data_IF_235820500472
#
_entry.id   IF_235820500472
#
_cell.length_a   1.000
_cell.length_b   1.000
_cell.length_c   1.000
_cell.angle_alpha   90.00
_cell.angle_beta   90.00
_cell.angle_gamma   90.00
#
_symmetry.space_group_name_H-M   'P 1'
#
loop_
_entity.id
_entity.type
_entity.pdbx_description
1 polymer ?
#
# COMPACT_ATOMS: atom_id res chain seq x y z
N UNK A 1 46.47 4.38 -26.43
CA UNK A 1 45.98 3.18 -27.58
C UNK A 1 45.67 2.09 -26.21
N UNK A 2 45.65 2.31 -24.61
CA UNK A 2 45.14 1.84 -23.84
C UNK A 2 43.78 2.46 -23.39
N UNK A 3 43.30 3.71 -23.92
CA UNK A 3 42.26 4.16 -23.85
C UNK A 3 40.60 4.01 -24.93
N UNK A 4 40.88 3.34 -26.09
CA UNK A 4 39.85 2.86 -26.80
C UNK A 4 38.90 1.25 -26.35
N UNK A 5 40.41 0.95 -26.33
CA UNK A 5 39.66 -0.81 -26.22
C UNK A 5 39.06 -0.77 -25.08
N UNK A 6 39.37 -0.08 -23.95
CA UNK A 6 38.54 0.24 -22.07
C UNK A 6 36.92 0.38 -22.62
N UNK A 7 36.58 1.42 -23.69
CA UNK A 7 35.75 1.97 -23.97
C UNK A 7 34.89 1.02 -24.76
N UNK A 8 35.22 0.32 -25.86
CA UNK A 8 34.21 -0.78 -26.47
C UNK A 8 34.38 -1.98 -25.43
N UNK A 9 35.20 -2.63 -24.32
CA UNK A 9 34.90 -3.75 -23.43
C UNK A 9 33.40 -2.95 -22.80
N UNK A 10 33.91 -1.63 -22.35
CA UNK A 10 32.44 -1.10 -21.59
C UNK A 10 31.39 -1.25 -22.53
N UNK A 11 31.49 -0.78 -23.38
CA UNK A 11 29.78 -0.13 -24.03
C UNK A 11 29.27 -1.84 -24.85
N UNK A 12 30.59 -3.12 -25.30
CA UNK A 12 29.52 -4.05 -25.50
C UNK A 12 29.33 -4.90 -24.11
N UNK A 13 29.40 -5.01 -22.70
CA UNK A 13 29.37 -5.33 -21.63
C UNK A 13 27.88 -4.46 -21.11
N UNK A 14 27.78 -3.29 -21.78
CA UNK A 14 26.49 -2.38 -21.32
C UNK A 14 25.48 -2.89 -22.02
N UNK A 15 25.72 -3.33 -23.83
CA UNK A 15 25.06 -3.97 -24.50
C UNK A 15 24.30 -5.36 -24.34
N UNK A 16 25.79 -6.08 -24.07
CA UNK A 16 24.84 -7.19 -23.81
C UNK A 16 24.57 -7.78 -22.67
N UNK A 17 24.71 -6.45 -21.53
CA UNK A 17 23.64 -6.64 -20.35
C UNK A 17 21.86 -5.63 -20.45
N UNK A 18 22.35 -4.87 -22.01
CA UNK A 18 20.80 -4.53 -22.03
C UNK A 18 20.23 -5.38 -22.94
N UNK A 19 20.48 -6.05 -24.04
CA UNK A 19 20.05 -7.76 -24.84
C UNK A 19 19.45 -8.42 -23.70
N UNK A 20 20.27 -8.42 -22.68
CA UNK A 20 19.83 -9.72 -21.57
C UNK A 20 18.72 -9.74 -20.90
N UNK A 21 19.20 -8.23 -20.73
CA UNK A 21 17.56 -7.52 -20.00
C UNK A 21 15.92 -7.59 -20.54
N UNK A 22 16.00 -7.29 -21.83
CA UNK A 22 15.33 -7.30 -22.82
C UNK A 22 14.79 -8.91 -23.32
N UNK A 23 16.18 -9.65 -23.30
CA UNK A 23 15.51 -11.04 -23.36
C UNK A 23 14.79 -11.71 -22.34
N UNK A 24 15.54 -10.85 -21.10
CA UNK A 24 14.45 -11.33 -19.97
C UNK A 24 12.97 -11.11 -19.39
N UNK A 25 13.10 -10.01 -20.31
CA UNK A 25 11.98 -9.24 -19.97
C UNK A 25 10.64 -9.89 -20.90
N UNK A 26 11.15 -10.43 -22.22
CA UNK A 26 10.50 -11.40 -23.05
C UNK A 26 10.01 -12.54 -22.36
N UNK A 27 10.62 -13.41 -21.76
CA UNK A 27 10.67 -14.76 -21.26
C UNK A 27 9.36 -15.10 -20.13
N UNK A 28 9.33 -13.94 -18.78
CA UNK A 28 8.68 -13.95 -17.61
C UNK A 28 8.10 -12.72 -17.20
N UNK A 29 7.19 -11.80 -18.49
CA UNK A 29 6.72 -10.86 -17.94
C UNK A 29 5.57 -10.65 -17.64
N UNK A 30 5.44 -11.42 -16.31
CA UNK A 30 4.19 -11.31 -15.21
C UNK A 30 4.92 -11.15 -13.86
N UNK A 31 4.33 -10.27 -13.02
CA UNK A 31 4.48 -9.49 -11.94
C UNK A 31 3.80 -10.38 -11.12
N UNK A 32 4.03 -11.05 -9.86
CA UNK A 32 3.82 -11.88 -9.02
C UNK A 32 3.68 -11.23 -7.88
N UNK A 33 2.40 -10.43 -7.44
CA UNK A 33 1.58 -10.22 -6.73
C UNK A 33 0.73 -10.29 -5.57
N UNK A 34 1.25 -10.42 -4.02
CA UNK A 34 0.05 -11.25 -2.87
C UNK A 34 -0.74 -9.98 -2.47
N UNK A 35 -1.42 -10.26 -2.05
CA UNK A 35 -2.24 -9.08 -1.72
C UNK A 35 -2.65 -10.39 0.14
N UNK A 36 -2.62 -9.88 1.38
CA UNK A 36 -3.33 -9.82 1.96
C UNK A 36 -4.09 -9.10 2.52
N UNK A 37 -5.57 -9.42 2.00
CA UNK A 37 -6.96 -8.76 2.47
C UNK A 37 -7.48 -8.91 4.01
N UNK A 38 -7.01 -7.79 4.79
CA UNK A 38 -7.56 -7.51 6.32
C UNK A 38 -8.40 -6.84 6.22
N UNK A 39 -9.24 -6.31 5.29
CA UNK A 39 -10.59 -5.30 5.25
C UNK A 39 -11.27 -5.98 5.59
N UNK A 40 -13.04 -5.87 5.76
CA UNK A 40 -14.37 -6.50 6.47
C UNK A 40 -15.13 -6.93 4.85
N UNK A 41 -14.79 -6.12 4.31
CA UNK A 41 -15.59 -6.40 2.34
C UNK A 41 -14.44 -6.35 1.66
N UNK A 42 -14.26 -7.97 1.76
CA UNK A 42 -13.88 -8.78 1.18
C UNK A 42 -13.39 -8.17 -0.47
N UNK A 43 -14.55 -8.60 -1.09
CA UNK A 43 -14.97 -8.24 -2.62
C UNK A 43 -14.93 -6.94 -3.24
N UNK A 44 -15.03 -5.72 -2.21
CA UNK A 44 -14.71 -4.12 -3.06
C UNK A 44 -13.36 -4.12 -2.85
N UNK A 45 -12.99 -4.38 -1.78
CA UNK A 45 -11.51 -4.57 -1.30
C UNK A 45 -10.67 -5.15 -2.53
N UNK A 46 -11.33 -6.17 -2.97
CA UNK A 46 -10.45 -6.88 -4.23
C UNK A 46 -10.76 -6.05 -5.87
N UNK A 47 -11.53 -5.81 -5.83
CA UNK A 47 -11.93 -5.09 -6.69
C UNK A 47 -11.13 -3.81 -7.03
N UNK A 48 -11.30 -3.04 -5.74
CA UNK A 48 -10.20 -1.67 -5.91
C UNK A 48 -9.11 -2.16 -6.14
N UNK A 49 -7.92 -2.99 -5.43
CA UNK A 49 -7.00 -3.46 -5.47
C UNK A 49 -6.44 -3.49 -7.40
N UNK A 50 -7.63 -4.51 -8.51
CA UNK A 50 -7.22 -5.48 -9.47
C UNK A 50 -7.49 -3.70 -10.53
N UNK A 51 -8.31 -2.87 -9.56
CA UNK A 51 -8.57 -1.68 -11.02
C UNK A 51 -7.11 -1.14 -10.74
N UNK A 52 -6.55 -1.00 -9.73
CA UNK A 52 -5.38 -0.08 -9.48
C UNK A 52 -3.87 -0.43 -10.10
N UNK A 53 -4.07 -1.85 -9.90
CA UNK A 53 -2.94 -2.73 -10.59
C UNK A 53 -2.89 -3.31 -11.86
N UNK A 54 -3.72 -3.30 -12.56
CA UNK A 54 -4.43 -3.72 -13.92
C UNK A 54 -3.47 -2.34 -14.85
N UNK A 55 -2.27 -2.68 -15.54
CA UNK A 55 -1.83 -1.44 -16.66
C UNK A 55 -1.70 -2.55 -18.11
N UNK A 56 -1.58 -1.36 -18.75
CA UNK A 56 -1.53 -1.89 -20.43
C UNK A 56 -0.22 -2.98 -20.96
N UNK A 57 1.03 -2.14 -20.26
CA UNK A 57 2.00 -1.93 -20.41
C UNK A 57 3.00 -3.86 -19.15
N UNK A 58 2.55 -3.92 -18.23
CA UNK A 58 2.85 -4.87 -17.51
C UNK A 58 1.74 -5.78 -16.96
N UNK A 59 2.09 -7.01 -17.39
CA UNK A 59 0.76 -7.87 -16.64
C UNK A 59 1.28 -8.92 -15.12
N UNK A 60 -0.09 -8.19 -14.36
CA UNK A 60 0.10 -8.41 -12.65
C UNK A 60 -0.94 -9.51 -12.68
N UNK A 61 -0.31 -10.58 -12.00
CA UNK A 61 -0.80 -12.10 -11.27
C UNK A 61 -1.22 -11.57 -9.88
N UNK A 62 -2.25 -12.11 -9.37
CA UNK A 62 -2.36 -10.76 -8.19
C UNK A 62 -2.77 -12.51 -7.41
N UNK A 63 -2.41 -12.94 -6.25
CA UNK A 63 -2.24 -14.12 -5.52
C UNK A 63 -3.13 -13.18 -4.19
N UNK A 64 -4.55 -13.76 -3.79
CA UNK A 64 -5.04 -12.87 -2.83
C UNK A 64 -4.90 -13.95 -1.23
N UNK A 65 -4.53 -13.36 -0.18
CA UNK A 65 -4.53 -14.11 0.89
C UNK A 65 -5.60 -13.54 2.14
N UNK A 66 -6.13 -14.27 2.90
CA UNK A 66 -6.79 -14.15 4.49
C UNK A 66 -5.52 -14.71 5.27
N UNK A 67 -5.80 -13.91 6.63
CA UNK A 67 -4.77 -14.41 7.73
C UNK A 67 -5.66 -15.80 8.75
N UNK A 68 -5.14 -17.05 8.38
CA UNK A 68 -5.07 -18.31 9.49
C UNK A 68 -6.00 -18.17 10.54
N UNK A 69 -5.30 -17.50 11.60
CA UNK A 69 -4.81 -17.51 12.80
C UNK A 69 -6.44 -16.67 13.14
N UNK A 70 -7.10 -15.52 12.50
CA UNK A 70 -8.03 -15.04 12.13
C UNK A 70 -9.47 -16.56 12.37
N UNK A 71 -9.48 -17.68 11.78
CA UNK A 71 -10.30 -17.89 11.50
C UNK A 71 -9.86 -19.39 12.19
N UNK A 72 -9.56 -19.40 13.28
CA UNK A 72 -8.66 -20.89 14.09
C UNK A 72 -9.82 -21.51 14.78
N UNK A 73 -10.78 -20.47 15.54
CA UNK A 73 -12.36 -20.92 16.04
C UNK A 73 -13.54 -20.48 15.36
N UNK A 74 -13.12 -20.78 14.11
CA UNK A 74 -14.38 -20.67 13.13
C UNK A 74 -14.35 -20.99 11.66
N UNK A 75 -15.08 -21.30 11.13
CA UNK A 75 -15.15 -21.72 9.63
C UNK A 75 -15.23 -20.27 8.78
N UNK A 76 -14.07 -20.48 7.81
CA UNK A 76 -13.97 -19.20 6.85
C UNK A 76 -15.16 -19.25 6.29
N UNK A 77 -15.73 -18.07 5.92
CA UNK A 77 -16.74 -17.50 5.10
C UNK A 77 -16.52 -18.45 3.75
N UNK A 78 -17.44 -19.08 2.73
CA UNK A 78 -17.57 -19.36 1.59
C UNK A 78 -17.10 -18.49 0.78
N UNK A 79 -17.40 -16.94 0.75
CA UNK A 79 -16.86 -16.04 0.04
C UNK A 79 -15.36 -15.94 0.08
N UNK A 80 -15.00 -15.99 1.06
CA UNK A 80 -13.72 -15.84 1.41
C UNK A 80 -12.65 -17.03 0.72
N UNK A 81 -13.25 -18.08 0.98
CA UNK A 81 -12.67 -19.18 0.68
C UNK A 81 -12.31 -19.20 -1.70
N UNK A 82 -13.47 -18.76 -2.23
CA UNK A 82 -13.97 -18.25 -3.56
C UNK A 82 -12.83 -17.36 -3.81
N UNK A 83 -12.71 -16.34 -3.15
CA UNK A 83 -11.50 -15.26 -3.50
C UNK A 83 -10.29 -15.69 -2.84
N UNK A 84 -9.72 -16.08 -1.88
CA UNK A 84 -8.40 -15.93 -1.26
C UNK A 84 -8.15 -17.23 -0.60
N UNK A 85 -7.30 -17.53 -0.54
CA UNK A 85 -6.33 -18.56 -0.35
C UNK A 85 -5.62 -18.23 1.36
N UNK A 86 -5.97 -19.21 2.09
CA UNK A 86 -4.93 -19.12 3.90
C UNK A 86 -3.74 -18.59 2.96
N UNK A 87 -2.94 -17.32 4.29
CA UNK A 87 -1.83 -16.87 4.29
C UNK A 87 -0.62 -18.16 4.21
N UNK A 88 -0.43 -18.64 3.36
CA UNK A 88 0.99 -19.65 3.17
C UNK A 88 2.39 -18.83 3.06
N UNK A 89 3.56 -18.71 3.54
CA UNK A 89 5.20 -18.35 3.58
C UNK A 89 5.49 -18.46 2.17
N UNK A 90 5.70 -20.11 2.00
CA UNK A 90 5.74 -20.75 1.00
C UNK A 90 5.79 -20.20 -0.05
N UNK A 91 3.99 -19.84 0.08
CA UNK A 91 4.29 -18.99 -1.74
C UNK A 91 4.49 -17.92 -1.78
N UNK A 92 4.44 -17.43 -0.22
CA UNK A 92 4.98 -15.49 -0.27
C UNK A 92 6.49 -15.83 -0.71
N UNK A 93 7.31 -16.66 -0.56
CA UNK A 93 8.92 -16.61 -1.37
C UNK A 93 8.66 -16.32 -2.78
N UNK A 94 8.02 -17.17 -3.23
CA UNK A 94 7.29 -17.01 -4.65
C UNK A 94 7.28 -15.56 -5.59
N UNK A 95 6.96 -14.83 -4.54
CA UNK A 95 6.15 -13.35 -5.07
C UNK A 95 7.40 -12.19 -5.24
N UNK A 96 7.16 -11.36 -6.23
CA UNK A 96 8.04 -10.19 -6.49
C UNK A 96 7.50 -9.33 -5.41
N UNK A 97 6.01 -9.25 -5.25
CA UNK A 97 5.82 -7.61 -4.42
C UNK A 97 5.12 -8.36 -3.62
N UNK A 98 4.34 -7.59 -2.69
CA UNK A 98 3.62 -8.05 -1.56
C UNK A 98 2.77 -6.76 -0.95
N UNK A 99 1.52 -6.90 -1.11
CA UNK A 99 0.19 -5.92 -0.38
C UNK A 99 -0.19 -6.57 1.38
N UNK A 100 -0.33 -5.57 2.24
CA UNK A 100 -1.21 -5.51 3.04
C UNK A 100 -1.71 -4.57 3.49
N UNK A 101 -3.16 -4.75 3.14
CA UNK A 101 -4.39 -4.17 3.34
C UNK A 101 -4.66 -3.10 4.47
N UNK A 102 -5.42 -2.26 4.11
CA UNK A 102 -6.22 -1.76 5.85
C UNK A 102 -6.76 -2.68 6.31
N UNK A 103 -6.97 -2.48 7.46
CA UNK A 103 -8.09 -3.08 8.70
C UNK A 103 -8.98 -1.96 9.61
N UNK A 104 -10.00 -2.24 9.85
CA UNK A 104 -10.78 -1.50 10.86
C UNK A 104 -10.64 -1.70 12.66
N UNK A 105 -9.26 -1.87 12.56
CA UNK A 105 -8.61 -2.11 13.80
C UNK A 105 -7.88 -1.12 14.68
N UNK A 106 -8.04 0.21 14.18
CA UNK A 106 -6.90 1.32 14.82
C UNK A 106 -7.21 1.58 16.44
N UNK A 107 -8.41 1.02 16.60
CA UNK A 107 -8.83 1.49 18.42
C UNK A 107 -8.14 0.27 19.16
N UNK A 108 -7.73 -1.01 18.58
CA UNK A 108 -7.36 -2.13 19.38
C UNK A 108 -5.80 -1.49 19.27
N UNK A 109 -5.08 -2.01 20.58
CA UNK A 109 -3.60 -2.22 20.56
C UNK A 109 -3.13 -3.33 19.59
N UNK A 110 -2.01 -3.29 18.91
CA UNK A 110 -1.89 -3.88 18.09
C UNK A 110 -1.14 -5.67 18.74
N UNK A 111 -1.14 -5.71 19.99
CA UNK A 111 -1.37 -6.92 20.95
C UNK A 111 -2.48 -7.56 21.07
N UNK A 112 -3.28 -7.06 20.96
CA UNK A 112 -4.89 -7.57 20.74
C UNK A 112 -5.40 -8.26 19.39
N UNK A 113 -4.38 -7.76 18.63
CA UNK A 113 -4.93 -8.04 17.22
C UNK A 113 -4.73 -9.92 16.91
N UNK A 114 -5.89 -10.75 17.06
CA UNK A 114 -5.53 -12.23 17.46
C UNK A 114 -4.66 -13.41 16.55
N UNK A 115 -4.25 -12.53 15.10
CA UNK A 115 -3.31 -12.87 13.68
C UNK A 115 -2.15 -12.04 13.91
N UNK A 116 -1.77 -11.47 14.80
CA UNK A 116 -0.63 -10.25 15.37
C UNK A 116 0.69 -10.85 14.80
N UNK A 117 0.70 -12.34 15.35
CA UNK A 117 1.89 -12.91 15.29
C UNK A 117 2.42 -13.90 13.88
N UNK A 118 0.98 -14.21 13.07
CA UNK A 118 0.54 -14.58 11.58
C UNK A 118 1.59 -13.44 10.95
N UNK A 119 0.91 -11.86 10.99
CA UNK A 119 1.70 -10.59 10.78
C UNK A 119 2.81 -10.07 10.57
N UNK A 120 3.87 -10.81 11.89
CA UNK A 120 5.30 -10.87 11.79
C UNK A 120 6.06 -11.97 11.98
N UNK A 121 5.59 -12.77 11.49
CA UNK A 121 6.15 -13.91 10.65
C UNK A 121 6.05 -13.72 8.98
N UNK A 122 5.04 -13.05 8.77
CA UNK A 122 5.21 -12.50 7.07
C UNK A 122 6.02 -11.48 7.05
N UNK A 123 6.04 -10.10 8.07
CA UNK A 123 6.72 -9.10 7.67
C UNK A 123 8.34 -9.56 7.68
N UNK A 124 8.53 -10.48 8.63
CA UNK A 124 10.28 -10.96 8.72
C UNK A 124 10.50 -11.87 7.14
N UNK A 125 9.47 -12.99 6.56
CA UNK A 125 9.73 -13.19 5.51
C UNK A 125 9.61 -12.39 4.30
N UNK A 126 9.17 -11.50 4.33
CA UNK A 126 8.84 -10.59 3.09
C UNK A 126 10.22 -9.61 3.31
N UNK A 127 11.12 -9.34 4.61
CA UNK A 127 12.05 -8.50 4.52
C UNK A 127 13.21 -9.67 4.40
N UNK A 128 13.54 -10.47 4.65
CA UNK A 128 14.27 -11.72 4.51
C UNK A 128 14.11 -12.04 2.86
N UNK A 129 13.50 -12.46 2.31
CA UNK A 129 13.55 -12.68 0.76
C UNK A 129 13.49 -11.58 -0.11
N UNK A 130 13.61 -10.23 0.61
CA UNK A 130 13.67 -8.90 0.01
C UNK A 130 12.50 -8.44 -1.37
N UNK A 131 11.40 -9.13 -0.62
CA UNK A 131 10.17 -8.92 -1.50
C UNK A 131 9.62 -6.95 -1.21
N UNK A 132 9.10 -6.65 -2.54
CA UNK A 132 9.03 -5.19 -2.78
C UNK A 132 7.64 -5.03 -1.59
N UNK A 133 7.25 -4.24 -0.70
CA UNK A 133 6.52 -4.01 0.27
C UNK A 133 5.39 -2.65 0.12
N UNK A 134 4.27 -3.02 -0.15
CA UNK A 134 3.07 -1.89 0.00
C UNK A 134 2.16 -2.06 1.54
N UNK A 135 2.53 -1.31 2.48
CA UNK A 135 1.64 -1.61 3.93
C UNK A 135 0.43 -0.21 3.45
N UNK A 136 -1.11 -0.60 3.75
CA UNK A 136 -1.69 0.89 3.57
C UNK A 136 -2.78 0.56 4.98
N UNK A 137 -2.76 2.30 4.55
CA UNK A 137 -3.53 2.63 6.46
C UNK A 137 -2.97 1.51 7.53
N UNK A 138 -3.75 1.10 8.17
CA UNK A 138 -4.02 0.34 9.75
C UNK A 138 -2.37 -0.88 9.38
N UNK A 139 -2.35 -1.59 8.21
CA UNK A 139 -1.56 -2.41 7.50
C UNK A 139 -0.07 -1.61 7.54
N UNK A 140 0.28 -0.27 7.13
CA UNK A 140 1.04 0.87 7.41
C UNK A 140 1.36 1.05 8.87
N UNK A 141 0.57 1.24 9.78
CA UNK A 141 0.75 1.41 11.28
C UNK A 141 1.29 0.29 11.82
N UNK A 142 1.04 -1.12 11.56
CA UNK A 142 1.32 -2.26 12.34
C UNK A 142 3.13 -2.43 11.70
N UNK A 143 2.78 -2.16 10.18
CA UNK A 143 4.13 -2.94 9.98
C UNK A 143 5.43 -1.97 10.57
N UNK A 144 5.07 -0.69 10.60
CA UNK A 144 5.70 0.78 11.10
C UNK A 144 6.67 0.36 12.52
N UNK A 145 5.22 0.01 13.46
CA UNK A 145 5.39 -0.21 14.50
C UNK A 145 6.21 -1.62 14.68
N UNK A 146 5.78 -2.57 14.67
CA UNK A 146 6.86 -4.02 14.11
C UNK A 146 8.01 -3.65 13.79
N UNK A 147 8.82 -3.26 12.80
CA UNK A 147 10.08 -3.04 12.37
C UNK A 147 10.80 -1.71 12.99
N UNK A 148 9.82 -0.61 13.17
CA UNK A 148 10.05 0.16 13.78
C UNK A 148 10.26 0.88 14.84
N UNK A 149 9.69 0.46 15.63
CA UNK A 149 8.70 0.70 17.18
C UNK A 149 7.91 1.51 17.22
N UNK A 150 7.47 2.70 16.23
CA UNK A 150 6.57 3.76 16.19
C UNK A 150 5.26 3.48 16.75
N UNK A 151 4.90 4.32 17.76
CA UNK A 151 3.63 4.18 17.94
C UNK A 151 2.61 4.92 17.80
N UNK A 152 1.12 4.12 17.48
CA UNK A 152 0.07 4.76 16.94
C UNK A 152 -0.79 5.50 18.04
N UNK A 153 -0.89 6.57 18.17
CA UNK A 153 -2.17 7.39 19.22
C UNK A 153 -3.63 7.61 17.94
N UNK A 154 -4.50 7.69 19.07
CA UNK A 154 -6.24 7.95 18.73
C UNK A 154 -6.33 9.62 18.23
N UNK A 155 -6.91 9.46 17.16
CA UNK A 155 -6.96 10.84 16.38
C UNK A 155 -8.40 11.34 17.42
N UNK A 156 -8.75 12.64 17.88
CA UNK A 156 -9.64 13.29 18.85
C UNK A 156 -10.46 12.48 17.19
N UNK A 157 -10.98 13.29 16.59
CA UNK A 157 -11.63 13.37 15.44
C UNK A 157 -11.07 12.41 14.33
N UNK A 158 -11.89 11.55 13.40
CA UNK A 158 -11.77 10.81 12.03
C UNK A 158 -10.68 11.61 11.36
N UNK A 159 -9.89 11.24 10.76
CA UNK A 159 -9.56 11.77 9.97
C UNK A 159 -10.39 11.13 8.27
N UNK A 160 -11.46 12.07 7.75
CA UNK A 160 -12.14 11.65 6.91
C UNK A 160 -12.20 12.25 5.61
N UNK A 161 -12.03 12.18 4.51
CA UNK A 161 -12.31 12.98 3.46
C UNK A 161 -10.90 13.28 2.72
N UNK A 162 -11.40 14.28 1.71
CA UNK A 162 -10.31 14.55 0.83
C UNK A 162 -8.97 15.52 0.96
N UNK A 163 -7.83 15.19 0.70
CA UNK A 163 -7.06 16.35 1.31
C UNK A 163 -5.63 16.64 0.41
N UNK A 164 -5.40 17.63 0.34
CA UNK A 164 -4.20 18.18 -0.65
C UNK A 164 -2.99 17.99 0.48
N UNK A 165 -2.04 16.79 -0.30
CA UNK A 165 -0.75 16.26 0.12
C UNK A 165 0.38 17.16 -0.44
N UNK A 166 1.48 17.55 0.55
CA UNK A 166 2.88 18.36 0.24
C UNK A 166 3.63 17.22 0.45
N UNK A 167 4.89 17.33 -0.71
CA UNK A 167 6.10 16.03 -0.82
C UNK A 167 7.06 17.15 -0.15
N UNK A 168 7.46 16.51 1.04
CA UNK A 168 8.61 17.10 1.85
C UNK A 168 9.44 15.97 1.32
N UNK A 169 10.02 14.98 0.70
CA UNK A 169 10.90 14.54 -0.06
C UNK A 169 10.77 14.00 -1.10
N UNK A 170 11.89 14.04 -2.17
CA UNK A 170 12.04 13.30 -3.77
C UNK A 170 11.34 11.89 -3.16
N UNK A 171 10.50 11.60 -4.13
CA UNK A 171 10.30 10.08 -4.25
C UNK A 171 9.85 9.48 -5.83
N UNK A 172 10.60 7.91 -6.34
CA UNK A 172 9.91 8.09 -7.52
C UNK A 172 8.67 7.08 -7.12
N UNK A 173 8.25 6.98 -6.18
CA UNK A 173 6.65 6.61 -6.06
C UNK A 173 5.56 7.73 -6.64
N UNK A 174 6.20 9.35 -6.31
CA UNK A 174 5.27 10.44 -6.57
C UNK A 174 5.46 11.02 -8.00
N UNK A 175 6.34 10.28 -8.79
CA UNK A 175 6.65 10.85 -10.15
C UNK A 175 5.36 11.16 -10.78
N UNK A 176 5.50 12.66 -11.03
CA UNK A 176 4.44 12.77 -12.43
C UNK A 176 3.01 13.72 -11.50
N UNK A 177 3.43 13.33 -9.69
CA UNK A 177 3.00 14.88 -9.03
C UNK A 177 3.37 15.26 -8.33
N UNK A 178 2.53 16.71 -8.34
CA UNK A 178 3.03 17.94 -7.56
C UNK A 178 2.69 18.31 -6.17
N UNK A 179 2.85 19.37 -5.44
CA UNK A 179 2.14 19.52 -4.15
C UNK A 179 0.59 20.50 -4.27
N UNK A 180 0.14 20.26 -3.49
CA UNK A 180 -1.54 20.13 -3.79
C UNK A 180 -2.70 18.91 -4.27
N UNK A 181 -1.48 17.81 -4.52
CA UNK A 181 -2.44 16.48 -4.94
C UNK A 181 -3.45 16.12 -4.26
N UNK A 182 -4.32 15.68 -4.39
CA UNK A 182 -5.37 14.82 -3.43
C UNK A 182 -5.19 13.73 -3.28
N UNK A 183 -5.31 12.96 -1.82
CA UNK A 183 -5.88 11.97 -1.55
C UNK A 183 -7.05 11.63 -0.12
N UNK A 184 -7.50 10.46 -0.39
CA UNK A 184 -8.61 10.12 1.06
C UNK A 184 -7.70 9.48 1.44
N UNK A 185 -7.98 10.52 2.72
CA UNK A 185 -7.65 9.50 4.07
C UNK A 185 -9.30 9.28 4.84
N UNK A 186 -9.03 7.99 5.30
CA UNK A 186 -10.14 7.76 6.12
C UNK A 186 -9.63 6.88 7.64
N UNK A 187 -9.66 7.31 8.75
CA UNK A 187 -8.68 6.78 9.92
C UNK A 187 -8.88 7.29 11.03
N UNK A 188 -8.90 6.79 12.25
CA UNK A 188 -9.29 6.87 13.92
C UNK A 188 -7.97 6.95 14.23
N UNK A 189 -6.96 6.37 14.03
CA UNK A 189 -5.65 6.37 14.52
C UNK A 189 -4.28 7.17 13.18
N UNK A 190 -3.54 7.37 14.20
CA UNK A 190 -2.01 8.40 13.66
C UNK A 190 -0.65 7.79 14.43
N UNK A 191 0.13 7.38 13.39
CA UNK A 191 1.69 6.86 13.83
C UNK A 191 1.67 8.89 14.21
N UNK A 192 3.01 8.07 15.61
CA UNK A 192 3.63 9.62 15.68
C UNK A 192 4.75 9.76 14.52
N UNK A 193 4.20 11.46 14.12
CA UNK A 193 5.39 11.99 12.98
C UNK A 193 6.51 12.35 13.47
N UNK A 194 6.87 12.63 15.15
CA UNK A 194 7.79 13.00 15.42
C UNK A 194 9.15 11.75 15.66
N UNK A 195 8.41 10.54 16.39
CA UNK A 195 9.21 9.00 15.77
C UNK A 195 9.29 8.70 14.94
N UNK A 196 7.94 8.63 13.19
CA UNK A 196 8.56 8.23 12.04
C UNK A 196 9.83 9.32 11.46
N UNK A 197 10.36 10.51 12.17
CA UNK A 197 11.18 11.00 11.99
C UNK A 197 12.50 10.68 12.64
N UNK A 198 12.43 10.43 13.73
CA UNK A 198 13.85 10.43 14.83
C UNK A 198 14.04 8.99 14.28
N UNK A 199 13.93 8.22 13.94
CA UNK A 199 14.23 6.64 13.11
C UNK A 199 14.63 6.77 11.69
N UNK A 200 16.08 6.58 11.92
CA UNK A 200 16.94 7.08 10.79
C UNK A 200 16.61 6.49 9.48
N UNK A 201 16.17 4.64 8.99
CA UNK A 201 15.93 4.20 8.31
C UNK A 201 14.29 4.65 7.63
N UNK A 202 13.77 5.55 7.89
CA UNK A 202 12.28 6.11 7.27
C UNK A 202 13.14 7.39 6.82
N UNK A 203 11.82 7.66 5.52
CA UNK A 203 11.74 8.75 5.54
C UNK A 203 10.22 9.16 5.51
N UNK A 204 10.03 10.38 5.98
CA UNK A 204 8.62 11.00 5.70
C UNK A 204 8.66 11.76 4.29
N UNK A 205 8.03 10.82 3.13
CA UNK A 205 8.37 11.70 1.92
C UNK A 205 7.01 12.71 1.51
N UNK A 206 6.02 12.46 2.32
CA UNK A 206 4.80 13.35 2.09
C UNK A 206 3.96 13.49 2.78
N UNK A 207 2.65 14.71 3.40
CA UNK A 207 1.97 14.63 4.76
C UNK A 207 0.85 15.37 3.96
N UNK A 208 -0.55 15.64 4.55
CA UNK A 208 -1.88 16.20 4.03
C UNK A 208 -1.07 17.84 4.65
N UNK A 209 -1.69 18.84 4.23
CA UNK A 209 -1.61 20.17 4.41
C UNK A 209 -1.93 20.43 5.85
N UNK A 210 -2.80 19.49 6.36
CA UNK A 210 -2.89 19.46 7.80
C UNK A 210 -1.91 18.50 8.44
N UNK A 211 -0.58 17.96 8.62
CA UNK A 211 -0.13 17.46 8.50
C UNK A 211 -0.18 16.31 8.96
N UNK A 212 -0.88 15.36 8.60
CA UNK A 212 -0.83 14.03 9.00
C UNK A 212 -0.05 13.60 7.30
N UNK A 213 0.46 12.30 7.93
CA UNK A 213 0.87 11.23 6.85
C UNK A 213 0.42 10.90 6.02
N UNK A 214 0.86 10.88 4.97
CA UNK A 214 0.62 10.33 3.84
C UNK A 214 1.39 9.17 3.12
N UNK A 215 2.55 9.74 3.29
CA UNK A 215 3.70 8.53 2.76
C UNK A 215 4.86 8.52 3.41
N UNK A 216 5.23 7.44 3.59
CA UNK A 216 6.77 6.77 4.50
C UNK A 216 7.34 5.63 3.56
N UNK A 217 8.62 5.93 3.60
CA UNK A 217 9.50 5.31 3.32
C UNK A 217 10.48 4.55 3.72
N UNK A 218 10.46 3.06 4.06
CA UNK A 218 12.76 2.58 4.26
C UNK A 218 12.91 1.97 3.23
N UNK A 219 13.21 2.74 2.07
CA UNK A 219 13.80 2.05 0.91
C UNK A 219 14.95 0.88 0.46
N UNK A 220 15.75 1.27 1.41
CA UNK A 220 16.90 0.03 1.43
C UNK A 220 16.13 -1.49 1.52
N UNK A 221 14.89 -0.98 2.63
CA UNK A 221 14.25 -2.32 3.18
C UNK A 221 13.19 -2.81 2.35
N UNK A 222 12.67 -2.34 0.74
CA UNK A 222 11.75 -1.79 -0.14
C UNK A 222 10.87 -2.23 0.65
N UNK A 223 10.19 -0.96 1.36
CA UNK A 223 9.40 -1.02 2.45
C UNK A 223 8.90 0.27 2.22
N UNK A 224 6.99 0.39 1.71
CA UNK A 224 5.98 1.76 1.34
C UNK A 224 5.36 1.56 2.65
N UNK A 225 5.01 2.39 3.09
CA UNK A 225 4.12 2.99 4.13
C UNK A 225 2.61 4.33 3.65
N UNK A 226 2.16 3.46 3.28
CA UNK A 226 0.92 4.29 2.47
C UNK A 226 -0.30 4.58 3.58
N UNK A 227 -0.14 5.99 4.25
CA UNK A 227 -1.38 5.66 5.08
C UNK A 227 -2.28 7.01 4.68
N UNK A 228 -3.23 6.94 3.41
CA UNK A 228 -3.93 6.82 2.92
C UNK A 228 -4.32 5.49 1.71
N UNK A 229 -5.97 6.08 0.98
CA UNK A 229 -6.46 4.77 0.54
C UNK A 229 -6.79 5.31 -0.80
N UNK A 230 -5.38 5.62 -1.18
CA UNK A 230 -5.31 5.68 -2.95
C UNK A 230 -6.25 4.62 -3.98
N UNK A 231 -6.30 3.40 -3.18
CA UNK A 231 -6.95 2.48 -4.04
C UNK A 231 -8.38 2.74 -3.82
N UNK A 232 -9.35 3.42 -3.24
CA UNK A 232 -10.47 3.89 -3.34
C UNK A 232 -11.00 4.37 -4.56
N UNK A 233 -12.40 4.12 -5.36
CA UNK A 233 -12.94 4.69 -5.79
C UNK A 233 -13.72 5.71 -5.52
N UNK A 234 -14.55 6.49 -6.45
CA UNK A 234 -15.18 7.97 -6.50
C UNK A 234 -16.39 7.46 -5.33
N UNK A 235 -17.04 6.43 -5.12
CA UNK A 235 -17.72 6.31 -3.95
C UNK A 235 -17.86 5.60 -2.69
N UNK A 236 -16.22 5.35 -2.35
CA UNK A 236 -15.45 4.69 -1.71
C UNK A 236 -15.92 5.39 -0.01
N UNK A 237 -15.63 7.00 -0.28
CA UNK A 237 -16.38 7.65 1.23
C UNK A 237 -17.63 7.78 1.36
N UNK A 238 -18.49 7.70 0.28
CA UNK A 238 -19.83 7.63 0.68
C UNK A 238 -19.70 6.41 1.52
N UNK A 239 -19.74 5.60 0.81
CA UNK A 239 -20.21 3.96 1.43
C UNK A 239 -19.46 3.82 2.54
N UNK A 240 -18.43 3.99 3.04
CA UNK A 240 -17.70 4.07 4.46
C UNK A 240 -18.66 5.15 5.33
N UNK A 241 -18.99 6.00 5.28
CA UNK A 241 -19.95 6.47 5.98
C UNK A 241 -21.18 6.11 5.99
N UNK A 242 -22.13 5.31 5.28
CA UNK A 242 -23.09 4.79 5.07
C UNK A 242 -23.15 3.46 6.04
N UNK A 243 -22.22 2.59 5.84
CA UNK A 243 -21.22 1.56 6.59
C UNK A 243 -21.26 1.96 7.98
N UNK A 244 -20.63 3.15 8.27
CA UNK A 244 -20.45 3.03 9.81
C UNK A 244 -21.65 3.76 10.42
N UNK A 245 -22.43 4.56 9.46
CA UNK A 245 -23.90 5.07 10.36
C UNK A 245 -24.71 3.60 10.45
N UNK A 246 -24.72 2.53 9.57
CA UNK A 246 -25.55 1.15 9.71
C UNK A 246 -25.18 0.65 10.69
N UNK A 247 -23.64 0.49 11.45
CA UNK A 247 -23.30 -0.18 11.97
C UNK A 247 -23.62 0.58 13.48
N UNK A 248 -23.42 2.26 13.37
CA UNK A 248 -24.03 2.53 15.13
C UNK A 248 -24.40 3.73 14.53
N UNK A 249 -25.72 3.02 14.23
CA UNK A 249 -27.21 4.56 14.43
C UNK A 249 -26.98 5.85 15.13
N UNK A 250 -26.60 5.20 16.46
CA UNK A 250 -26.66 6.17 18.20
C UNK A 250 -25.35 7.12 17.61
N UNK A 251 -24.48 6.95 16.39
CA UNK A 251 -23.58 7.97 16.67
C UNK A 251 -23.62 8.93 15.18
N UNK A 252 -24.71 8.86 14.67
CA UNK A 252 -25.10 9.89 13.68
C UNK A 252 -24.99 11.22 13.46
N UNK A 253 -25.46 11.64 14.81
CA UNK A 253 -25.13 13.26 14.89
C UNK A 253 -23.68 13.60 15.26
N UNK A 254 -23.11 12.73 15.39
CA UNK A 254 -21.24 12.96 15.79
C UNK A 254 -20.82 12.65 14.29
N UNK A 255 -21.47 11.60 13.86
CA UNK A 255 -20.53 10.91 12.98
C UNK A 255 -20.16 12.27 11.64
N UNK A 256 -18.85 12.07 11.51
CA UNK A 256 -18.34 13.00 10.73
C UNK A 256 -18.60 12.83 8.92
N UNK A 257 -18.91 13.53 8.30
CA UNK A 257 -19.20 13.21 6.86
C UNK A 257 -17.40 13.98 5.65
N UNK A 258 -17.53 13.21 4.91
CA UNK A 258 -16.07 13.02 4.33
C UNK A 258 -16.19 14.90 3.65
N UNK A 259 -15.09 15.61 4.70
CA UNK A 259 -14.48 16.71 3.80
C UNK A 259 -14.02 16.63 2.55
N UNK A 260 -14.44 17.80 2.09
CA UNK A 260 -13.99 18.28 0.66
C UNK A 260 -14.44 16.89 -0.56
N UNK A 261 -15.23 16.44 -0.32
CA UNK A 261 -15.86 15.20 -1.05
C UNK A 261 -16.83 16.13 -1.81
N UNK A 262 -17.75 16.25 -1.46
CA UNK A 262 -18.97 16.41 -1.99
C UNK A 262 -19.40 17.78 -2.54
N UNK A 263 -20.06 17.80 -3.78
CA UNK A 263 -20.36 19.39 -4.35
C UNK A 263 -21.35 19.98 -3.03
N UNK A 264 -22.36 19.10 -2.70
CA UNK A 264 -23.29 19.63 -1.40
C UNK A 264 -22.79 18.57 -0.17
N UNK A 265 -22.08 19.12 0.68
CA UNK A 265 -22.04 18.60 1.20
C UNK A 265 -23.09 18.66 2.88
N UNK A 266 -24.30 19.62 3.13
CA UNK A 266 -25.19 19.42 3.53
C UNK A 266 -26.18 17.68 2.77
N UNK A 267 -26.53 18.19 1.79
CA UNK A 267 -26.99 16.68 0.78
C UNK A 267 -26.42 15.54 0.81
N UNK A 268 -25.05 15.61 0.56
CA UNK A 268 -23.88 14.31 0.49
C UNK A 268 -24.50 14.40 -0.92
N UNK A 269 -24.30 15.19 -1.98
CA UNK A 269 -24.47 14.58 -3.36
C UNK A 269 -23.15 15.51 -4.19
N UNK A 270 -23.30 15.26 -5.01
CA UNK A 270 -22.03 15.40 -5.99
C UNK A 270 -20.11 15.04 -5.31
N UNK A 271 -20.14 13.32 -5.77
CA UNK A 271 -19.17 12.87 -5.09
C UNK A 271 -17.47 12.90 -5.77
N UNK A 272 -16.90 13.57 -5.46
CA UNK A 272 -16.00 13.93 -6.28
C UNK A 272 -14.44 13.15 -6.44
N UNK A 273 -13.56 13.29 -7.46
CA UNK A 273 -12.99 11.82 -7.65
C UNK A 273 -12.14 12.69 -8.25
N UNK A 274 -11.66 13.65 -7.10
CA UNK A 274 -10.25 14.42 -7.29
C UNK A 274 -8.45 13.91 -7.65
N UNK A 275 -8.81 12.15 -6.48
CA UNK A 275 -7.35 11.86 -6.36
C UNK A 275 -7.50 10.93 -7.45
N UNK A 276 -7.80 10.87 -9.03
CA UNK A 276 -7.58 10.02 -9.67
C UNK A 276 -6.55 9.61 -10.28
N UNK A 277 -5.71 10.77 -10.41
CA UNK A 277 -4.12 11.81 -10.84
C UNK A 277 -3.22 11.00 -10.62
N UNK A 278 -3.20 11.19 -8.80
CA UNK A 278 -2.79 10.71 -7.66
C UNK A 278 -2.55 9.03 -7.31
N UNK A 279 -3.82 8.40 -7.47
CA UNK A 279 -4.20 6.99 -7.23
C UNK A 279 -3.73 6.73 -8.56
N UNK A 280 -3.35 7.17 -10.15
CA UNK A 280 -2.66 6.47 -11.23
C UNK A 280 -1.39 6.19 -11.47
N UNK A 281 -0.46 7.29 -10.71
CA UNK A 281 0.48 7.89 -10.96
C UNK A 281 1.29 6.61 -9.86
N UNK A 282 0.59 7.04 -8.21
CA UNK A 282 1.38 6.09 -7.10
C UNK A 282 1.54 4.64 -7.54
N UNK A 283 0.33 4.15 -8.22
CA UNK A 283 0.48 2.53 -8.39
C UNK A 283 1.11 2.36 -9.43
N UNK A 284 1.32 3.05 -10.83
CA UNK A 284 2.10 2.93 -11.73
C UNK A 284 3.50 2.43 -11.62
N UNK A 285 4.27 4.02 -10.84
CA UNK A 285 5.05 4.22 -9.97
C UNK A 285 5.84 2.86 -9.18
N UNK A 286 4.90 2.17 -8.53
CA UNK A 286 4.67 1.29 -7.20
C UNK A 286 5.01 -0.15 -8.01
N UNK A 287 4.28 -0.17 -9.24
CA UNK A 287 4.50 -1.60 -9.83
C UNK A 287 5.81 -1.28 -11.19
N UNK A 288 6.21 -0.12 -11.34
CA UNK A 288 7.54 -0.17 -11.80
C UNK A 288 8.44 -0.33 -11.05
N UNK A 289 8.54 0.06 -9.96
CA UNK A 289 9.74 -0.01 -8.91
C UNK A 289 9.64 -1.96 -8.89
N UNK A 290 8.31 -2.43 -8.30
CA UNK A 290 8.63 -3.54 -8.02
C UNK A 290 9.14 -4.74 -9.55
N UNK A 291 8.99 -4.31 -10.75
CA UNK A 291 9.34 -5.00 -11.51
C UNK A 291 11.42 -4.46 -11.59
N UNK A 292 11.51 -3.42 -11.65
CA UNK A 292 13.04 -2.96 -11.44
C UNK A 292 13.64 -3.74 -10.46
N UNK A 293 12.89 -4.39 -9.01
CA UNK A 293 13.57 -5.21 -7.77
C UNK A 293 13.42 -6.32 -8.12
N UNK A 294 12.64 -6.95 -8.85
CA UNK A 294 12.68 -8.23 -9.63
C UNK A 294 13.63 -8.58 -10.29
N UNK A 295 14.23 -7.52 -11.45
CA UNK A 295 14.87 -7.59 -12.47
C UNK A 295 16.23 -7.63 -11.73
N UNK A 296 16.37 -7.08 -10.99
CA UNK A 296 18.21 -6.83 -9.71
C UNK A 296 18.24 -8.20 -9.07
N UNK A 297 16.83 -9.10 -8.78
CA UNK A 297 17.08 -10.21 -8.08
C UNK A 297 17.83 -11.19 -8.96
N UNK A 298 16.74 -11.53 -10.03
CA UNK A 298 17.59 -12.19 -11.30
C UNK A 298 19.18 -11.89 -11.95
N UNK A 299 19.41 -10.72 -11.65
CA UNK A 299 20.77 -10.63 -12.14
C UNK A 299 22.36 -11.12 -10.93
N UNK A 300 21.55 -11.21 -10.22
CA UNK A 300 22.47 -11.32 -8.68
C UNK A 300 22.35 -12.81 -8.76
N UNK A 301 21.32 -14.08 -8.75
CA UNK A 301 21.60 -14.82 -8.64
C UNK A 301 22.10 -15.89 -10.12
#
# INVERSE_FOLDING_TARGET
MYTSVNRQKVSKLSANFEERMEAMRKKDDVLEIGVLNLMHDKEDTKRRFERVLTREDCRVNLTWFYPVMHYQDREVPENVRQMSQPLDLDKVKELDAFIVTGAPLEKLDFDDVTYISELQELFDCLSTEGIEQLYVCWGAMVAANYFYGVDKYLLNQKLFGVYPQVILENSPLLDGLSDGFLAPHARYAELSCSQVREVPELSVVSVSETNHLFLAEARKERQTFLFSHLEYGRDALDKEYYRELQAHPEDAPVLAKAANYYDDPVKMTGMRFGWGKAQRHFFENWLKQAEENRLKKVCTQ
#
